data_IF_102648557682
#
_entry.id   IF_102648557682
#
_cell.length_a   1.000
_cell.length_b   1.000
_cell.length_c   1.000
_cell.angle_alpha   90.00
_cell.angle_beta   90.00
_cell.angle_gamma   90.00
#
_symmetry.space_group_name_H-M   'P 1'
#
loop_
_entity.id
_entity.type
_entity.pdbx_description
1 polymer ?
#
# COMPACT_ATOMS: atom_id res chain seq x y z
N UNK A 1 7.22 20.56 -20.28
CA UNK A 1 7.78 19.90 -19.46
C UNK A 1 6.40 19.81 -18.89
N UNK A 2 5.94 20.57 -17.93
CA UNK A 2 4.56 20.04 -17.23
C UNK A 2 3.66 19.97 -18.01
N UNK A 3 3.07 20.90 -18.97
CA UNK A 3 2.13 20.05 -20.10
C UNK A 3 2.36 18.83 -20.75
N UNK A 4 3.56 18.38 -20.96
CA UNK A 4 3.76 17.10 -21.52
C UNK A 4 4.05 15.63 -20.78
N UNK A 5 3.65 15.85 -19.58
CA UNK A 5 3.75 15.14 -18.19
C UNK A 5 2.14 14.92 -18.30
N UNK A 6 1.56 16.00 -17.84
CA UNK A 6 0.28 15.91 -17.96
C UNK A 6 -0.39 15.22 -19.21
N UNK A 7 -0.11 15.51 -20.33
CA UNK A 7 -0.82 14.97 -21.60
C UNK A 7 -0.12 13.39 -21.66
N UNK A 8 0.63 12.92 -21.32
CA UNK A 8 1.03 11.55 -20.85
C UNK A 8 0.79 10.59 -20.08
N UNK A 9 0.27 11.80 -18.50
CA UNK A 9 -0.64 10.79 -17.50
C UNK A 9 -1.60 10.76 -18.15
N UNK A 10 -2.58 11.60 -18.57
CA UNK A 10 -4.19 11.21 -18.73
C UNK A 10 -3.77 10.47 -19.95
N UNK A 11 -3.11 10.26 -21.02
CA UNK A 11 -2.87 9.18 -22.01
C UNK A 11 -2.39 8.00 -21.39
N UNK A 12 -1.46 7.50 -20.47
CA UNK A 12 -1.74 6.60 -19.56
C UNK A 12 -3.11 6.18 -18.91
N UNK A 13 -3.77 6.93 -18.21
CA UNK A 13 -4.87 6.63 -17.60
C UNK A 13 -5.95 6.35 -18.71
N UNK A 14 -5.80 6.95 -19.64
CA UNK A 14 -6.99 6.34 -20.62
C UNK A 14 -6.52 4.71 -21.36
N UNK A 15 -5.00 4.49 -21.19
CA UNK A 15 -4.99 3.07 -21.61
C UNK A 15 -5.47 2.13 -20.70
N UNK A 16 -4.87 2.32 -19.19
CA UNK A 16 -5.37 1.58 -18.08
C UNK A 16 -6.68 1.38 -18.00
N UNK A 17 -7.55 2.03 -17.90
CA UNK A 17 -9.12 2.06 -17.94
C UNK A 17 -9.95 1.43 -19.16
N UNK A 18 -8.87 1.06 -19.64
CA UNK A 18 -9.73 0.57 -20.95
C UNK A 18 -10.42 -0.81 -20.83
N UNK A 19 -11.69 -0.87 -21.86
CA UNK A 19 -12.12 -1.92 -21.50
C UNK A 19 -11.39 -3.00 -22.39
N UNK A 20 -10.33 -2.76 -23.17
CA UNK A 20 -9.61 -3.39 -24.02
C UNK A 20 -8.22 -4.14 -23.53
N UNK A 21 -8.07 -5.31 -23.59
CA UNK A 21 -7.11 -6.17 -22.52
C UNK A 21 -5.90 -5.76 -23.57
N UNK A 22 -5.50 -5.52 -24.37
CA UNK A 22 -4.51 -5.16 -25.21
C UNK A 22 -4.05 -3.47 -25.00
N UNK A 23 -4.81 -2.56 -24.74
CA UNK A 23 -4.31 -1.40 -24.07
C UNK A 23 -4.19 -1.45 -22.59
N UNK A 24 -5.28 -1.97 -22.00
CA UNK A 24 -4.40 -1.76 -20.46
C UNK A 24 -2.88 -2.80 -20.32
N UNK A 25 -2.70 -4.00 -20.86
CA UNK A 25 -1.11 -4.38 -20.83
C UNK A 25 -0.45 -3.42 -21.34
N UNK A 26 -0.83 -2.99 -21.89
CA UNK A 26 -0.10 -1.78 -22.73
C UNK A 26 0.28 -0.22 -21.88
N UNK A 27 -0.82 -0.38 -21.05
CA UNK A 27 -0.85 0.82 -20.47
C UNK A 27 0.26 0.56 -19.16
N UNK A 28 0.16 -0.97 -18.64
CA UNK A 28 0.80 -1.13 -17.63
C UNK A 28 2.13 -1.02 -17.40
N UNK A 29 2.35 -1.77 -18.90
CA UNK A 29 3.92 -1.67 -19.34
C UNK A 29 5.06 0.00 -20.00
N UNK A 30 3.96 0.54 -20.36
CA UNK A 30 4.34 1.77 -20.05
C UNK A 30 4.20 2.44 -18.91
N UNK A 31 3.94 2.27 -18.00
CA UNK A 31 3.71 3.31 -16.29
C UNK A 31 4.72 2.37 -16.02
N UNK A 32 5.64 0.88 -16.17
CA UNK A 32 6.49 0.14 -15.78
C UNK A 32 8.00 1.51 -16.64
N UNK A 33 7.96 1.73 -17.33
CA UNK A 33 9.15 2.20 -18.12
C UNK A 33 9.13 3.69 -17.30
N UNK A 34 7.87 4.51 -17.06
CA UNK A 34 8.06 5.49 -17.21
C UNK A 34 6.93 7.04 -16.56
N UNK A 35 5.97 5.53 -15.64
CA UNK A 35 4.94 6.42 -15.36
C UNK A 35 5.55 7.27 -13.91
N UNK A 36 4.44 7.75 -13.38
CA UNK A 36 4.81 8.86 -12.18
C UNK A 36 3.55 8.47 -11.23
N UNK A 37 3.60 8.56 -9.62
CA UNK A 37 2.76 8.77 -8.68
C UNK A 37 1.58 9.10 -9.63
N UNK A 38 0.94 10.21 -9.97
CA UNK A 38 -0.26 10.71 -10.57
C UNK A 38 -0.67 9.38 -11.27
N UNK A 39 -0.53 8.61 -11.60
CA UNK A 39 -0.95 7.49 -12.88
C UNK A 39 -1.21 5.71 -11.35
N UNK A 40 -0.72 5.49 -10.08
CA UNK A 40 -0.55 4.77 -9.16
C UNK A 40 -2.05 4.22 -8.49
N UNK A 41 -3.19 5.36 -8.86
CA UNK A 41 -4.41 4.70 -8.84
C UNK A 41 -4.98 3.88 -10.01
N UNK A 42 -4.59 4.57 -11.06
CA UNK A 42 -5.30 3.99 -12.46
C UNK A 42 -4.76 2.50 -12.58
N UNK A 43 -3.16 2.51 -12.07
CA UNK A 43 -2.32 1.22 -12.23
C UNK A 43 -2.61 0.02 -10.94
N UNK A 44 -3.67 0.34 -10.55
CA UNK A 44 -4.13 -0.35 -9.02
C UNK A 44 -5.71 -0.93 -9.67
N UNK A 45 -6.23 -0.09 -10.23
CA UNK A 45 -7.47 -0.26 -10.83
C UNK A 45 -7.62 -1.40 -12.33
N UNK A 46 -6.54 -0.97 -12.99
CA UNK A 46 -6.29 -1.91 -14.09
C UNK A 46 -5.38 -3.20 -13.75
N UNK A 47 -4.78 -3.55 -12.45
CA UNK A 47 -4.29 -4.37 -11.90
C UNK A 47 -5.30 -5.46 -11.32
N UNK A 48 -5.69 -4.29 -10.71
CA UNK A 48 -7.22 -5.28 -9.59
C UNK A 48 -8.29 -5.80 -9.79
N UNK A 49 -8.79 -4.87 -10.95
CA UNK A 49 -10.39 -4.74 -11.45
C UNK A 49 -10.81 -4.70 -12.97
N UNK A 50 -9.47 -4.79 -13.52
CA UNK A 50 -10.09 -5.27 -14.76
C UNK A 50 -10.26 -6.66 -15.36
N UNK A 51 -10.62 -7.30 -14.64
CA UNK A 51 -10.69 -9.16 -14.66
C UNK A 51 -9.73 -9.45 -15.63
N UNK A 52 -8.64 -9.21 -16.22
CA UNK A 52 -7.79 -9.80 -16.93
C UNK A 52 -6.84 -10.03 -16.20
N UNK A 53 -6.61 -11.78 -16.31
CA UNK A 53 -5.31 -12.26 -15.49
C UNK A 53 -3.93 -11.69 -15.88
N UNK A 54 -4.22 -11.34 -17.19
CA UNK A 54 -2.44 -11.05 -17.30
C UNK A 54 -2.31 -9.54 -17.38
N UNK A 55 -3.07 -8.50 -16.50
CA UNK A 55 -3.25 -7.29 -16.06
C UNK A 55 -2.73 -7.57 -14.64
N UNK A 56 -3.04 -8.58 -13.81
CA UNK A 56 -3.26 -8.84 -12.45
C UNK A 56 -1.08 -8.97 -12.46
N UNK A 57 -1.06 -10.19 -13.48
CA UNK A 57 0.11 -10.29 -12.96
C UNK A 57 1.43 -9.41 -13.99
N UNK A 58 1.04 -8.78 -14.93
CA UNK A 58 1.84 -7.67 -15.31
C UNK A 58 1.91 -6.79 -14.14
N UNK A 59 0.73 -6.21 -13.63
CA UNK A 59 0.21 -4.88 -12.80
C UNK A 59 1.45 -4.94 -11.53
N UNK A 60 1.31 -6.62 -10.79
CA UNK A 60 1.76 -7.03 -9.82
C UNK A 60 3.14 -6.48 -9.82
N UNK A 61 4.08 -7.53 -11.09
CA UNK A 61 5.32 -6.87 -11.15
C UNK A 61 6.03 -5.11 -11.45
N UNK A 62 5.00 -4.84 -11.86
CA UNK A 62 5.50 -3.37 -11.70
C UNK A 62 5.43 -2.38 -10.41
N UNK A 63 3.85 -3.08 -9.68
CA UNK A 63 3.95 -2.44 -8.17
C UNK A 63 5.18 -3.09 -6.88
N UNK A 64 5.63 -4.02 -7.23
CA UNK A 64 6.68 -4.61 -6.83
C UNK A 64 7.95 -3.86 -6.89
N UNK A 65 8.05 -3.17 -8.45
CA UNK A 65 8.89 -2.77 -8.59
C UNK A 65 9.60 -1.18 -9.14
N UNK A 66 8.64 -0.06 -8.15
CA UNK A 66 7.87 0.97 -7.84
C UNK A 66 9.42 1.83 -7.86
N UNK A 67 9.94 3.02 -8.21
CA UNK A 67 11.22 3.14 -7.92
C UNK A 67 10.77 4.52 -6.85
N UNK A 68 9.75 5.15 -7.95
CA UNK A 68 9.31 6.45 -7.27
C UNK A 68 9.11 7.05 -5.42
N UNK A 69 9.73 7.21 -4.47
CA UNK A 69 9.29 7.24 -3.46
C UNK A 69 7.95 8.25 -3.12
N UNK A 70 7.70 8.88 -3.88
CA UNK A 70 6.64 10.08 -3.96
C UNK A 70 5.13 8.72 -4.12
N UNK A 71 5.30 7.93 -4.83
CA UNK A 71 4.42 6.81 -4.92
C UNK A 71 3.52 6.24 -3.52
N UNK A 72 4.69 6.24 -2.35
CA UNK A 72 4.20 5.79 -1.12
C UNK A 72 2.92 6.55 -0.54
N UNK A 73 2.87 7.43 -0.89
CA UNK A 73 1.53 8.41 -0.14
C UNK A 73 0.56 7.67 -0.87
N UNK A 74 0.21 7.65 -2.61
CA UNK A 74 -0.89 6.96 -3.44
C UNK A 74 -1.35 5.89 -2.88
N UNK A 75 -0.07 4.76 -2.51
CA UNK A 75 -0.41 3.20 -1.74
C UNK A 75 -1.37 3.09 -0.61
N UNK A 76 -0.53 4.10 0.32
CA UNK A 76 -1.30 4.44 1.56
C UNK A 76 -2.69 4.58 1.55
N UNK A 77 -3.03 5.69 0.45
CA UNK A 77 -4.65 6.04 0.05
C UNK A 77 -5.30 5.37 -0.57
N UNK A 78 -4.87 4.21 -1.88
CA UNK A 78 -5.29 3.18 -2.05
C UNK A 78 -5.73 1.84 -1.20
N UNK A 79 -4.29 1.84 -0.03
CA UNK A 79 -5.14 0.68 1.22
C UNK A 79 -6.28 1.48 2.42
N UNK A 80 -6.27 2.79 2.59
CA UNK A 80 -7.45 3.22 3.28
C UNK A 80 -8.93 3.61 2.08
N UNK A 81 -8.82 3.22 1.06
CA UNK A 81 -10.03 2.45 0.15
C UNK A 81 -10.73 1.58 -0.04
N UNK A 82 -11.83 1.52 0.34
CA UNK A 82 -13.03 0.20 0.64
C UNK A 82 -12.62 -0.58 -0.97
N UNK A 83 -12.35 0.04 -1.93
CA UNK A 83 -12.67 -0.58 -3.65
C UNK A 83 -11.34 -1.53 -3.69
N UNK A 84 -10.19 -1.47 -2.61
CA UNK A 84 -9.22 -2.31 -2.44
C UNK A 84 -8.92 -3.32 -1.76
N UNK A 85 -10.25 -3.03 -0.79
CA UNK A 85 -10.48 -4.23 0.64
C UNK A 85 -9.76 -5.64 0.23
N UNK A 86 -9.83 -6.15 -0.73
CA UNK A 86 -9.66 -7.40 -1.07
C UNK A 86 -8.22 -8.03 -1.48
N UNK A 87 -7.32 -6.43 -1.69
CA UNK A 87 -6.37 -6.54 -2.49
C UNK A 87 -5.14 -5.77 -1.34
N UNK A 88 -5.67 -5.35 -0.29
CA UNK A 88 -4.91 -4.60 0.57
C UNK A 88 -3.31 -5.65 0.82
N UNK A 89 -3.32 -6.29 1.48
CA UNK A 89 -2.17 -7.37 1.46
C UNK A 89 -1.17 -6.95 0.61
N UNK A 90 -2.07 -7.39 -0.73
CA UNK A 90 -0.46 -7.31 -1.75
C UNK A 90 -0.45 -5.87 -2.49
N UNK A 91 -1.19 -4.61 -1.94
CA UNK A 91 -0.61 -3.41 -2.56
C UNK A 91 0.02 -2.72 -0.70
N UNK A 92 0.17 -3.46 0.14
CA UNK A 92 0.63 -3.05 1.33
C UNK A 92 2.17 -4.25 1.07
N UNK A 93 2.47 -5.24 0.72
CA UNK A 93 3.15 -5.86 0.13
C UNK A 93 4.55 -5.06 -0.99
N UNK A 94 3.72 -4.58 -1.67
CA UNK A 94 4.71 -3.46 -2.53
C UNK A 94 5.08 -2.51 -2.43
N UNK A 95 4.48 -1.66 -1.20
CA UNK A 95 5.88 -0.73 -0.30
C UNK A 95 7.06 -1.33 0.28
N UNK A 96 7.12 -2.52 0.64
CA UNK A 96 8.28 -3.02 1.64
C UNK A 96 9.21 -3.77 -0.02
N UNK A 97 8.32 -4.33 -0.85
CA UNK A 97 9.05 -5.39 -2.38
C UNK A 97 9.95 -3.85 -3.18
N UNK A 98 8.96 -3.18 -3.55
CA UNK A 98 9.66 -1.95 -3.94
C UNK A 98 10.83 -1.05 -3.37
N UNK A 99 11.25 -1.31 -2.24
CA UNK A 99 11.80 -0.17 -1.08
C UNK A 99 11.54 1.38 -1.14
N UNK A 100 9.75 1.57 -0.86
CA UNK A 100 9.30 2.40 -0.75
C UNK A 100 9.41 2.82 0.96
N UNK A 101 9.73 4.32 1.13
CA UNK A 101 9.78 5.08 2.62
C UNK A 101 8.25 5.31 3.07
N UNK A 102 8.21 4.51 4.14
CA UNK A 102 6.89 4.46 4.88
C UNK A 102 6.98 5.28 5.90
N UNK A 103 8.47 5.64 6.63
CA UNK A 103 9.00 6.00 8.50
C UNK A 103 7.88 6.98 8.82
N UNK A 104 7.16 8.67 7.95
CA UNK A 104 5.91 8.99 8.22
C UNK A 104 4.77 8.69 8.09
N UNK A 105 4.37 7.50 7.94
CA UNK A 105 2.77 6.70 7.91
C UNK A 105 2.61 5.99 9.12
N UNK A 106 3.25 6.04 10.23
CA UNK A 106 2.85 4.69 11.37
C UNK A 106 1.73 4.57 11.68
N UNK A 107 1.02 5.96 11.67
CA UNK A 107 -0.57 5.90 12.69
C UNK A 107 -1.39 6.16 11.35
N UNK A 108 -1.33 6.02 10.33
CA UNK A 108 -2.02 5.47 9.13
C UNK A 108 -1.74 3.74 9.01
N UNK A 109 -0.52 3.36 8.67
CA UNK A 109 -0.55 1.91 8.84
C UNK A 109 -1.50 1.11 10.03
N UNK A 110 -1.13 1.77 11.13
CA UNK A 110 -1.84 0.93 12.49
C UNK A 110 -3.22 0.97 11.75
N UNK A 111 -4.02 2.38 11.66
CA UNK A 111 -5.12 2.52 11.39
C UNK A 111 -6.14 1.46 10.30
N UNK A 112 -4.67 1.20 9.50
CA UNK A 112 -5.11 -0.01 8.36
C UNK A 112 -5.40 -1.16 9.09
N UNK A 113 -3.97 -1.31 9.87
CA UNK A 113 -4.17 -3.00 10.34
C UNK A 113 -5.35 -3.72 11.35
N UNK A 114 -5.62 -2.20 12.26
CA UNK A 114 -6.48 -2.98 12.80
C UNK A 114 -7.48 -3.06 12.34
N UNK A 115 -8.17 -2.30 10.76
CA UNK A 115 -9.55 -2.43 10.25
C UNK A 115 -9.44 -3.85 9.23
N UNK A 116 -8.16 -4.61 9.36
CA UNK A 116 -7.87 -5.19 7.82
C UNK A 116 -7.31 -6.52 8.45
N UNK A 117 -7.99 -8.03 7.55
CA UNK A 117 -7.47 -9.05 7.83
C UNK A 117 -5.98 -9.13 8.36
N UNK A 118 -6.37 -10.72 8.36
CA UNK A 118 -4.70 -11.52 9.11
C UNK A 118 -3.56 -11.00 8.15
N UNK A 119 -3.92 -11.22 6.81
CA UNK A 119 -2.89 -11.22 5.82
C UNK A 119 -2.11 -9.65 5.45
N UNK A 120 -3.28 -8.99 5.84
CA UNK A 120 -3.17 -7.15 5.74
C UNK A 120 -2.17 -7.31 6.45
N UNK A 121 -2.49 -7.04 7.76
CA UNK A 121 -1.78 -7.15 8.98
C UNK A 121 -0.42 -7.53 9.58
N UNK A 122 -0.12 -8.74 8.85
CA UNK A 122 1.22 -9.09 8.27
C UNK A 122 2.15 -8.61 7.67
N UNK A 123 1.31 -7.80 6.30
CA UNK A 123 2.13 -7.31 5.58
C UNK A 123 2.35 -5.55 5.70
N UNK A 124 1.49 -5.00 6.94
CA UNK A 124 1.85 -4.02 8.14
C UNK A 124 2.80 -4.20 8.61
N UNK A 125 2.49 -5.20 9.53
CA UNK A 125 3.83 -5.81 10.23
C UNK A 125 5.10 -5.50 9.78
N UNK A 126 5.19 -6.23 8.56
CA UNK A 126 6.70 -6.22 7.82
C UNK A 126 7.29 -5.06 7.52
N UNK A 127 6.33 -4.03 7.08
CA UNK A 127 6.68 -2.38 6.69
C UNK A 127 7.40 -1.78 7.63
N UNK A 128 6.21 -1.84 8.83
CA UNK A 128 6.84 -1.22 10.13
C UNK A 128 8.30 -2.06 10.68
N UNK A 129 8.09 -2.88 10.44
CA UNK A 129 9.51 -4.02 11.25
C UNK A 129 10.87 -3.44 10.28
N UNK A 130 11.00 -3.12 9.23
CA UNK A 130 11.90 -3.05 8.02
C UNK A 130 12.25 -1.36 8.39
N UNK A 131 11.69 -0.48 9.49
CA UNK A 131 12.17 0.95 9.59
C UNK A 131 13.45 0.88 10.72
N UNK A 132 14.25 1.01 10.05
CA UNK A 132 15.37 0.86 11.30
C UNK A 132 15.81 2.21 12.01
N UNK A 133 15.17 3.34 11.53
CA UNK A 133 15.09 4.99 12.17
C UNK A 133 14.69 4.83 13.82
N UNK A 134 13.27 3.85 13.68
CA UNK A 134 12.65 3.84 14.88
C UNK A 134 11.69 5.23 14.80
N UNK A 135 10.69 5.33 15.59
CA UNK A 135 9.37 6.31 15.60
C UNK A 135 9.77 7.32 17.18
N UNK A 136 9.08 8.39 17.35
CA UNK A 136 8.95 9.22 17.61
C UNK A 136 7.94 8.68 18.94
N UNK A 137 8.18 8.83 19.83
CA UNK A 137 7.08 8.60 21.33
C UNK A 137 5.65 8.49 21.32
N UNK A 138 5.97 9.59 21.12
CA UNK A 138 4.15 10.27 20.81
C UNK A 138 3.75 9.43 19.61
N UNK A 139 4.42 9.08 18.71
CA UNK A 139 3.64 8.25 17.52
C UNK A 139 3.24 7.16 18.10
N UNK A 140 4.07 6.38 18.67
CA UNK A 140 4.00 5.29 19.41
C UNK A 140 3.13 4.95 20.22
N UNK A 141 3.04 5.87 20.97
CA UNK A 141 1.74 5.60 21.96
C UNK A 141 0.38 5.69 21.21
N UNK A 142 0.38 6.40 20.45
CA UNK A 142 -0.87 6.78 19.88
C UNK A 142 -1.41 5.56 19.23
N UNK A 143 -0.40 5.48 18.61
CA UNK A 143 -0.55 3.78 17.65
C UNK A 143 -0.58 2.69 18.30
N UNK A 144 -0.07 2.64 19.67
CA UNK A 144 -0.14 1.56 20.95
C UNK A 144 -1.49 1.57 21.20
N UNK A 145 -2.15 3.09 21.98
CA UNK A 145 -3.30 3.47 22.10
C UNK A 145 -4.40 3.10 20.64
N UNK A 146 -4.67 2.76 19.95
CA UNK A 146 -5.25 2.53 18.51
C UNK A 146 -5.44 1.24 18.54
N UNK A 147 -4.27 0.69 18.49
CA UNK A 147 -4.61 -0.81 18.71
C UNK A 147 -5.19 -1.13 20.10
N UNK A 148 -4.93 -1.01 21.06
CA UNK A 148 -5.46 -1.30 22.43
C UNK A 148 -6.99 -1.24 22.33
N UNK A 149 -7.21 -0.34 21.68
CA UNK A 149 -9.03 0.02 21.61
C UNK A 149 -9.58 -0.71 20.72
N UNK A 150 -9.02 -0.68 19.74
CA UNK A 150 -9.92 -2.18 19.10
C UNK A 150 -9.49 -3.78 19.32
N UNK A 151 -8.78 -3.85 20.13
CA UNK A 151 -8.94 -5.02 20.58
C UNK A 151 -9.61 -5.79 21.41
N UNK A 152 -10.56 -4.85 21.62
CA UNK A 152 -11.85 -4.91 22.71
C UNK A 152 -12.81 -5.60 21.68
N UNK A 153 -12.72 -5.17 20.00
CA UNK A 153 -13.77 -5.33 19.69
C UNK A 153 -13.92 -6.44 18.44
N UNK A 154 -12.74 -7.27 18.32
CA UNK A 154 -12.36 -8.52 17.24
C UNK A 154 -12.38 -9.13 18.16
N UNK A 155 -13.19 -10.07 17.61
CA UNK A 155 -13.18 -11.78 17.78
C UNK A 155 -12.15 -12.67 17.79
N UNK A 156 -11.63 -12.36 16.38
CA UNK A 156 -10.64 -13.12 15.98
C UNK A 156 -9.21 -13.09 16.45
N UNK A 157 -9.21 -14.53 17.12
CA UNK A 157 -8.10 -14.58 18.17
C UNK A 157 -6.60 -14.83 17.44
N UNK A 158 -6.83 -14.76 16.18
CA UNK A 158 -5.79 -15.05 15.47
C UNK A 158 -4.91 -13.54 15.06
N UNK A 159 -6.08 -12.55 14.52
CA UNK A 159 -5.55 -11.16 14.43
C UNK A 159 -5.46 -10.29 15.77
N UNK A 160 -6.65 -10.30 17.27
CA UNK A 160 -6.16 -10.23 18.29
C UNK A 160 -4.34 -10.49 18.86
N UNK A 161 -4.20 -11.44 18.61
CA UNK A 161 -2.66 -12.23 18.56
C UNK A 161 -1.67 -11.30 17.72
N UNK A 162 -1.79 -11.25 16.57
CA UNK A 162 -1.04 -10.45 15.44
C UNK A 162 -0.79 -9.19 16.06
N UNK A 163 -1.78 -8.23 16.28
CA UNK A 163 -2.21 -6.93 16.26
C UNK A 163 -1.52 -6.66 17.94
N UNK A 164 -1.43 -7.70 19.14
CA UNK A 164 -0.90 -7.43 20.23
C UNK A 164 0.95 -7.20 19.93
N UNK A 165 1.09 -8.28 19.17
CA UNK A 165 2.56 -8.57 18.71
C UNK A 165 2.95 -7.37 17.89
N UNK A 166 2.03 -6.92 16.70
CA UNK A 166 2.13 -5.25 16.70
C UNK A 166 2.90 -4.19 17.60
N UNK A 167 1.82 -4.00 18.56
CA UNK A 167 1.97 -3.14 19.66
C UNK A 167 3.53 -3.70 20.52
N UNK A 168 3.75 -4.99 20.91
CA UNK A 168 5.15 -4.57 21.48
C UNK A 168 6.05 -4.63 20.89
N UNK A 169 6.34 -5.24 19.00
CA UNK A 169 7.12 -4.70 18.25
C UNK A 169 7.10 -2.98 18.42
N UNK A 170 6.39 -2.46 18.10
CA UNK A 170 5.90 -0.42 18.38
C UNK A 170 6.46 0.00 19.44
N UNK A 171 6.75 -0.67 20.62
CA UNK A 171 7.08 0.10 21.94
C UNK A 171 8.47 -0.14 22.03
N UNK A 172 8.80 -1.51 21.56
CA UNK A 172 10.56 -1.64 21.32
C UNK A 172 11.07 -0.83 20.09
N UNK A 173 10.28 0.38 19.42
CA UNK A 173 10.82 0.58 18.57
C UNK A 173 10.94 2.31 18.41
N UNK A 174 10.71 2.19 19.97
CA UNK A 174 10.20 3.93 20.17
C UNK A 174 11.59 4.43 20.31
N UNK A 175 11.74 5.63 19.38
CA UNK A 175 13.08 6.51 19.34
C UNK A 175 13.04 7.36 20.74
N UNK A 176 13.94 7.71 21.73
CA UNK A 176 14.53 8.60 22.56
C UNK A 176 14.65 10.00 22.95
#
# INVERSE_FOLDING_TARGET
MMLDNNKKNLALQKDLLSSEKEQVIRGIREVAKSGSPAVVYQLLVATFKSGFPEALEEGKKVLFNIKDQNAVGELINALKDDLFKEFRAIIAASIWEAGLNAEDRLIDLVEIAVSSDYMTIVEISTIIENIESGFPYDEVTEASLIINEHLHEIEDESRISLLSSLAETLNSMAAE
#
